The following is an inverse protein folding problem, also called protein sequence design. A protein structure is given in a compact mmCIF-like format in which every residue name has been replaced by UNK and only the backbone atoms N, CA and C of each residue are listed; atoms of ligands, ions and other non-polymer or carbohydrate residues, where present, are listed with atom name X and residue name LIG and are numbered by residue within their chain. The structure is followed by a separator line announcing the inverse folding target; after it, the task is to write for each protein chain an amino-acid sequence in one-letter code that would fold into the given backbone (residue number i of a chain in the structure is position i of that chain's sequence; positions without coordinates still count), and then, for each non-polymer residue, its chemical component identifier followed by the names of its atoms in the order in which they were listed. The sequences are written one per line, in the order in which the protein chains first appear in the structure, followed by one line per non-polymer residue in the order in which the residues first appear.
data_IF_720357580937
#
_entry.id   IF_720357580937
#
_cell.length_a   1.000
_cell.length_b   1.000
_cell.length_c   1.000
_cell.angle_alpha   90.00
_cell.angle_beta   90.00
_cell.angle_gamma   90.00
#
_symmetry.space_group_name_H-M   'P 1'
#
loop_
_entity.id
_entity.type
_entity.pdbx_description
1 polymer ?
#
# COMPACT_ATOMS: atom_id res chain seq x y z
N UNK A 1 32.41 -46.78 39.71
CA UNK A 1 32.71 -46.66 40.01
C UNK A 1 31.49 -46.00 40.18
N UNK A 2 31.66 -46.19 40.00
CA UNK A 2 31.33 -45.61 39.94
C UNK A 2 30.59 -44.84 39.83
N UNK A 3 30.52 -45.57 39.85
CA UNK A 3 30.29 -44.44 40.66
C UNK A 3 30.03 -43.58 40.70
N UNK A 4 29.33 -42.97 41.77
CA UNK A 4 29.32 -41.40 41.27
C UNK A 4 28.52 -40.77 39.74
N UNK A 5 28.77 -42.11 38.99
CA UNK A 5 28.13 -41.76 37.41
C UNK A 5 26.56 -40.41 37.76
N UNK A 6 26.60 -40.12 36.78
CA UNK A 6 25.26 -38.93 36.15
C UNK A 6 24.37 -39.90 35.26
N UNK A 7 23.19 -40.51 35.57
CA UNK A 7 22.34 -40.82 34.33
C UNK A 7 21.84 -39.67 33.80
N UNK A 8 22.05 -39.19 32.45
CA UNK A 8 20.92 -37.96 31.94
C UNK A 8 19.78 -38.13 31.24
N UNK A 9 19.02 -37.75 30.83
CA UNK A 9 17.56 -38.27 29.06
C UNK A 9 18.16 -36.44 29.09
N UNK A 10 18.21 -36.27 27.53
CA UNK A 10 17.86 -35.15 27.05
C UNK A 10 16.96 -35.28 25.70
N UNK A 11 15.95 -34.91 25.14
CA UNK A 11 15.66 -34.66 23.97
C UNK A 11 16.99 -33.88 23.19
N UNK A 12 18.16 -34.23 22.54
CA UNK A 12 18.60 -33.56 21.55
C UNK A 12 18.31 -33.56 20.00
N UNK A 13 19.43 -32.79 19.59
CA UNK A 13 19.51 -32.66 17.89
C UNK A 13 18.15 -32.09 17.42
N UNK A 14 17.18 -31.48 17.78
CA UNK A 14 15.85 -31.54 17.24
C UNK A 14 16.26 -30.40 16.17
N UNK A 15 15.49 -30.78 15.48
CA UNK A 15 15.29 -29.79 13.97
C UNK A 15 13.97 -30.02 13.85
N UNK A 16 12.80 -28.90 13.33
CA UNK A 16 11.76 -29.04 13.16
C UNK A 16 11.51 -28.07 11.99
N UNK A 17 10.64 -28.70 11.28
CA UNK A 17 11.46 -28.16 9.33
C UNK A 17 9.58 -27.87 9.72
N UNK A 18 9.17 -26.66 9.01
CA UNK A 18 7.88 -26.14 8.91
C UNK A 18 7.53 -26.54 7.46
N UNK A 19 6.45 -26.70 7.29
CA UNK A 19 5.87 -25.96 5.76
C UNK A 19 6.44 -25.26 5.44
N UNK A 20 6.71 -25.14 3.83
CA UNK A 20 7.09 -23.63 3.20
C UNK A 20 6.38 -22.29 3.77
N UNK A 21 4.94 -22.82 3.62
CA UNK A 21 4.04 -21.90 4.05
C UNK A 21 3.50 -21.02 4.78
N UNK A 22 4.13 -21.41 6.05
CA UNK A 22 4.91 -20.74 7.47
C UNK A 22 6.41 -19.94 7.31
N UNK A 23 6.03 -18.91 8.10
CA UNK A 23 6.97 -17.77 8.03
C UNK A 23 8.02 -18.07 9.09
N UNK A 24 7.27 -18.10 10.28
CA UNK A 24 8.20 -18.75 11.97
C UNK A 24 6.94 -19.52 12.56
N UNK A 25 8.41 -20.10 13.67
CA UNK A 25 7.91 -20.56 15.16
C UNK A 25 8.21 -19.76 16.13
N UNK A 26 7.40 -19.82 16.92
CA UNK A 26 7.75 -18.91 18.34
C UNK A 26 6.64 -18.96 19.58
N UNK A 27 7.24 -18.91 20.61
CA UNK A 27 6.88 -18.74 21.89
C UNK A 27 5.55 -18.30 22.03
N UNK A 28 5.54 -17.13 21.53
CA UNK A 28 4.78 -15.69 21.02
C UNK A 28 3.29 -15.71 20.06
N UNK A 29 2.10 -15.13 20.59
CA UNK A 29 1.02 -15.03 19.88
C UNK A 29 1.21 -14.06 18.37
N UNK A 30 0.11 -13.73 17.84
CA UNK A 30 0.17 -12.41 16.96
C UNK A 30 0.45 -11.26 17.31
N UNK A 31 0.38 -11.34 19.11
CA UNK A 31 0.56 -9.76 19.34
C UNK A 31 1.33 -9.82 20.58
N UNK A 32 2.95 -10.83 19.85
CA UNK A 32 3.71 -10.84 20.25
C UNK A 32 4.08 -10.99 22.02
N UNK A 33 3.00 -11.70 22.62
CA UNK A 33 2.60 -11.74 23.72
C UNK A 33 2.31 -13.38 24.04
N UNK A 34 2.75 -13.84 25.24
CA UNK A 34 2.39 -15.17 25.71
C UNK A 34 1.13 -15.34 25.62
N UNK A 35 0.36 -16.49 24.58
CA UNK A 35 -1.21 -16.25 24.75
C UNK A 35 -1.89 -16.90 26.33
N UNK A 36 -2.41 -16.33 26.81
CA UNK A 36 -3.06 -17.19 28.40
C UNK A 36 -3.86 -18.51 28.14
N UNK A 37 -4.43 -18.90 26.84
CA UNK A 37 -4.59 -20.23 26.38
C UNK A 37 -3.69 -21.43 26.03
N UNK A 38 -2.60 -20.64 25.95
CA UNK A 38 -1.36 -21.83 25.54
C UNK A 38 0.26 -21.02 26.44
N UNK A 39 -0.19 -21.00 27.68
CA UNK A 39 0.91 -20.85 28.68
C UNK A 39 2.17 -21.55 28.33
N UNK A 40 2.87 -20.90 28.80
CA UNK A 40 4.50 -21.46 29.32
C UNK A 40 4.06 -22.70 30.08
N UNK A 41 4.91 -24.04 29.76
CA UNK A 41 4.91 -25.40 30.82
C UNK A 41 5.71 -24.33 32.20
N UNK A 42 5.62 -25.18 33.33
CA UNK A 42 6.41 -25.38 34.72
C UNK A 42 7.94 -25.52 34.22
N UNK A 43 8.90 -24.89 34.55
CA UNK A 43 10.41 -25.81 34.52
C UNK A 43 10.55 -25.45 35.43
N UNK A 44 10.85 -26.48 36.07
CA UNK A 44 11.56 -26.58 37.66
C UNK A 44 13.17 -26.95 37.16
N UNK A 45 14.24 -26.12 38.02
CA UNK A 45 15.69 -26.30 38.34
C UNK A 45 15.82 -27.10 39.97
N UNK A 46 16.56 -28.21 39.51
CA UNK A 46 17.01 -28.77 40.72
C UNK A 46 18.61 -28.74 41.08
N UNK A 47 18.54 -27.99 42.17
CA UNK A 47 20.49 -28.40 42.87
C UNK A 47 20.58 -29.36 43.27
N UNK A 48 19.61 -29.89 44.07
CA UNK A 48 19.91 -31.10 45.16
C UNK A 48 18.75 -31.77 45.01
N UNK A 49 18.64 -32.92 45.29
CA UNK A 49 17.56 -33.78 45.56
C UNK A 49 15.98 -33.38 45.98
N UNK A 50 16.27 -32.47 47.03
CA UNK A 50 15.59 -31.58 48.19
C UNK A 50 15.21 -30.20 47.35
N UNK A 51 15.91 -29.75 46.62
CA UNK A 51 15.44 -28.03 45.98
C UNK A 51 15.44 -27.97 44.79
N UNK A 52 13.68 -27.81 44.67
CA UNK A 52 13.33 -27.45 43.42
C UNK A 52 12.84 -26.01 43.04
N UNK A 53 13.60 -25.01 42.01
CA UNK A 53 13.53 -24.08 41.97
C UNK A 53 12.56 -23.98 40.98
N UNK A 54 11.46 -23.31 41.19
CA UNK A 54 10.38 -22.84 39.55
C UNK A 54 11.48 -21.66 39.13
N UNK A 55 11.65 -21.95 37.99
CA UNK A 55 12.23 -20.39 37.24
C UNK A 55 11.62 -19.71 36.38
N UNK A 56 11.92 -18.42 36.34
CA UNK A 56 10.97 -17.49 36.46
C UNK A 56 10.70 -17.26 34.62
N UNK A 57 9.42 -16.57 34.78
CA UNK A 57 8.94 -16.65 32.81
C UNK A 57 10.27 -16.30 31.85
N UNK A 58 11.06 -15.29 32.06
CA UNK A 58 11.98 -14.87 31.45
C UNK A 58 13.08 -16.12 30.90
N UNK A 59 13.20 -17.03 32.08
CA UNK A 59 14.36 -17.93 31.93
C UNK A 59 13.77 -18.98 30.94
N UNK A 60 12.07 -19.26 31.69
CA UNK A 60 11.35 -20.29 30.95
C UNK A 60 11.73 -19.72 29.39
N UNK A 61 11.43 -19.04 29.03
CA UNK A 61 11.42 -18.23 27.59
C UNK A 61 12.83 -18.50 26.81
N UNK A 62 14.01 -18.24 27.48
CA UNK A 62 15.45 -18.40 27.07
C UNK A 62 15.71 -19.45 26.96
N UNK A 63 14.93 -20.55 27.62
CA UNK A 63 14.97 -22.09 27.45
C UNK A 63 14.22 -22.69 26.37
N UNK A 64 13.09 -22.38 26.13
CA UNK A 64 12.29 -22.64 25.22
C UNK A 64 12.22 -22.21 23.89
N UNK A 65 13.36 -21.01 23.79
CA UNK A 65 12.95 -19.91 22.66
C UNK A 65 13.89 -21.07 21.18
N UNK A 66 13.50 -21.67 20.36
CA UNK A 66 13.64 -21.82 19.27
C UNK A 66 14.61 -21.14 18.15
N UNK A 67 15.96 -21.55 17.70
CA UNK A 67 16.79 -20.87 17.25
C UNK A 67 16.52 -21.36 15.94
N UNK A 68 16.58 -20.27 14.39
CA UNK A 68 16.45 -20.75 13.14
C UNK A 68 17.88 -21.21 12.95
N UNK A 69 17.99 -21.93 11.98
CA UNK A 69 19.62 -22.77 11.30
C UNK A 69 19.48 -21.77 10.06
N UNK A 70 20.57 -22.00 9.34
CA UNK A 70 20.69 -21.17 7.68
C UNK A 70 20.02 -22.54 7.03
N UNK A 71 19.32 -23.53 6.78
CA UNK A 71 18.58 -23.98 6.55
C UNK A 71 17.31 -23.95 6.52
N UNK A 72 16.53 -22.64 7.32
CA UNK A 72 15.73 -22.83 7.68
C UNK A 72 15.00 -23.56 8.23
N UNK A 73 15.00 -24.84 9.23
CA UNK A 73 14.66 -25.29 10.17
C UNK A 73 14.95 -24.47 11.29
N UNK A 74 14.54 -25.50 12.88
CA UNK A 74 14.15 -24.26 13.76
C UNK A 74 14.66 -25.70 15.03
N UNK A 75 15.64 -25.47 15.95
CA UNK A 75 15.76 -25.96 16.88
C UNK A 75 15.96 -25.81 18.47
N UNK A 76 15.85 -25.79 19.36
CA UNK A 76 15.80 -25.57 20.67
C UNK A 76 17.28 -24.73 20.94
N UNK A 77 17.16 -23.79 21.95
CA UNK A 77 18.38 -23.20 22.44
C UNK A 77 19.24 -23.65 22.89
N UNK A 78 20.86 -24.20 22.27
CA UNK A 78 21.57 -24.46 22.85
C UNK A 78 21.87 -24.44 24.14
N UNK A 79 22.19 -25.31 25.10
CA UNK A 79 22.69 -24.78 26.31
C UNK A 79 24.30 -24.82 25.95
N UNK A 80 24.55 -23.79 26.58
CA UNK A 80 26.13 -23.53 26.40
C UNK A 80 26.92 -24.20 28.02
N UNK A 81 26.52 -24.28 28.69
CA UNK A 81 27.71 -24.92 29.31
C UNK A 81 27.97 -26.23 29.75
N UNK A 82 29.23 -26.74 29.74
CA UNK A 82 29.41 -27.68 30.45
C UNK A 82 29.33 -28.72 29.18
N UNK A 83 28.03 -29.41 29.94
CA UNK A 83 27.58 -30.99 28.67
C UNK A 83 26.81 -30.53 27.97
N UNK A 84 26.43 -29.27 27.57
CA UNK A 84 25.31 -29.33 26.22
C UNK A 84 25.63 -28.68 25.05
N UNK A 85 26.66 -29.52 24.36
CA UNK A 85 26.74 -29.45 23.07
C UNK A 85 26.29 -29.77 22.40
N UNK A 86 24.66 -30.19 22.69
CA UNK A 86 23.50 -30.63 21.67
C UNK A 86 22.48 -29.68 21.97
N UNK A 87 21.83 -29.04 21.42
CA UNK A 87 20.80 -28.34 20.93
C UNK A 87 19.27 -29.54 21.99
N UNK A 88 19.01 -28.68 22.92
CA UNK A 88 18.30 -29.55 23.91
C UNK A 88 17.29 -28.96 24.68
N UNK A 89 16.16 -29.97 24.20
CA UNK A 89 14.53 -29.04 24.48
C UNK A 89 14.55 -28.83 26.08
N UNK A 90 15.12 -30.18 26.96
CA UNK A 90 14.92 -30.09 27.68
C UNK A 90 16.09 -31.18 28.59
N UNK A 91 16.39 -31.06 30.04
CA UNK A 91 17.10 -31.74 30.24
C UNK A 91 17.23 -32.38 31.43
N UNK A 92 16.77 -34.06 31.94
CA UNK A 92 16.38 -34.82 33.07
C UNK A 92 17.41 -35.16 33.35
N UNK A 93 18.42 -34.89 34.19
CA UNK A 93 19.39 -36.15 34.96
C UNK A 93 18.34 -37.15 35.93
N UNK A 94 18.68 -38.54 35.64
CA UNK A 94 18.13 -39.21 36.54
C UNK A 94 19.82 -39.62 37.21
N UNK A 95 19.95 -38.92 38.67
CA UNK A 95 20.71 -39.28 39.51
C UNK A 95 21.03 -40.53 39.86
N UNK A 96 22.70 -41.31 39.44
CA UNK A 96 22.83 -41.83 40.33
C UNK A 96 23.61 -41.23 41.58
N UNK A 97 23.25 -41.56 42.45
CA UNK A 97 23.08 -40.61 43.64
C UNK A 97 25.21 -40.71 43.87
N UNK A 98 25.86 -39.79 43.53
CA UNK A 98 26.59 -39.66 44.79
C UNK A 98 26.72 -38.26 46.23
N UNK A 99 26.78 -39.70 46.76
CA UNK A 99 26.20 -39.29 47.96
C UNK A 99 27.44 -37.77 48.94
N UNK A 100 28.14 -37.88 48.00
CA UNK A 100 29.67 -37.02 48.78
C UNK A 100 29.38 -35.76 48.33
N UNK A 101 29.23 -35.40 47.25
CA UNK A 101 28.59 -33.86 46.32
C UNK A 101 27.06 -33.82 46.49
N UNK A 102 26.37 -34.31 46.74
CA UNK A 102 25.04 -33.73 47.31
C UNK A 102 24.43 -33.24 46.07
N UNK A 103 24.68 -33.02 45.20
CA UNK A 103 24.37 -31.97 44.43
C UNK A 103 24.31 -32.25 42.51
N UNK A 104 22.92 -32.33 41.79
CA UNK A 104 22.71 -32.22 40.83
C UNK A 104 21.88 -31.10 40.24
N UNK A 105 22.65 -30.53 38.88
CA UNK A 105 21.77 -29.63 38.11
C UNK A 105 20.80 -30.40 37.12
N UNK A 106 19.78 -30.18 37.03
CA UNK A 106 18.84 -30.56 36.46
C UNK A 106 17.32 -29.68 35.68
N UNK A 107 17.13 -30.18 35.08
CA UNK A 107 15.73 -28.87 34.12
C UNK A 107 14.42 -30.27 34.41
N UNK A 108 13.01 -29.95 34.46
CA UNK A 108 11.87 -30.79 34.54
C UNK A 108 10.98 -29.47 33.80
N UNK A 109 10.33 -30.23 33.04
CA UNK A 109 9.36 -29.56 32.12
C UNK A 109 8.24 -30.53 32.69
N UNK A 110 7.19 -29.42 33.37
CA UNK A 110 5.39 -30.09 33.44
C UNK A 110 4.98 -29.27 32.68
N UNK A 111 4.03 -29.95 31.51
CA UNK A 111 2.98 -29.54 30.78
C UNK A 111 3.40 -29.49 29.57
N UNK A 112 3.06 -29.26 28.21
CA UNK A 112 3.03 -29.47 27.27
C UNK A 112 3.93 -27.99 26.76
N UNK A 113 4.40 -27.80 25.93
CA UNK A 113 5.25 -26.79 25.03
C UNK A 113 4.27 -26.01 24.22
N UNK A 114 3.68 -24.66 24.06
CA UNK A 114 3.12 -24.30 23.09
C UNK A 114 4.14 -23.84 22.11
N UNK A 115 4.04 -23.80 20.73
CA UNK A 115 5.26 -22.88 19.74
C UNK A 115 3.90 -22.62 18.36
N UNK A 116 3.78 -21.53 18.66
CA UNK A 116 2.92 -20.56 17.46
C UNK A 116 3.72 -20.42 15.94
N UNK A 117 2.88 -20.97 14.95
CA UNK A 117 3.09 -20.53 13.74
C UNK A 117 2.54 -19.74 13.30
N UNK A 118 3.35 -18.76 12.38
CA UNK A 118 2.82 -17.73 12.12
C UNK A 118 2.76 -18.30 9.83
N UNK A 119 1.76 -17.88 9.94
CA UNK A 119 1.72 -18.12 7.93
C UNK A 119 2.59 -17.20 7.52
N UNK A 120 3.41 -17.32 6.62
CA UNK A 120 3.63 -16.02 5.39
C UNK A 120 2.12 -15.41 4.86
N UNK A 121 2.21 -14.29 4.60
CA UNK A 121 1.03 -13.37 3.75
C UNK A 121 1.32 -13.12 2.62
N UNK A 122 0.07 -12.33 1.65
CA UNK A 122 0.23 -11.52 0.80
C UNK A 122 -0.27 -9.96 1.56
N UNK A 123 0.77 -8.97 1.09
CA UNK A 123 -0.03 -7.94 1.44
C UNK A 123 -0.20 -6.85 0.13
N UNK A 124 -1.33 -6.52 0.20
CA UNK A 124 -1.55 -5.53 -0.50
C UNK A 124 -1.58 -4.40 -0.81
N UNK A 125 -0.02 -3.95 -1.50
CA UNK A 125 0.32 -2.67 -1.28
C UNK A 125 -0.75 -1.93 -2.83
N UNK A 126 -1.21 -0.48 -2.26
CA UNK A 126 -0.99 0.35 -3.31
C UNK A 126 -0.65 1.69 -3.75
N UNK A 127 0.33 1.88 -4.53
CA UNK A 127 1.45 2.60 -4.59
C UNK A 127 1.11 3.76 -5.86
N UNK A 128 2.14 4.69 -5.50
CA UNK A 128 2.25 5.93 -7.04
C UNK A 128 3.19 5.25 -7.92
N UNK A 129 3.63 6.39 -8.95
CA UNK A 129 4.45 5.76 -9.95
C UNK A 129 6.61 5.81 -8.63
N UNK A 130 6.30 6.37 -7.97
CA UNK A 130 7.72 6.47 -7.45
C UNK A 130 7.90 5.82 -5.97
N UNK A 131 6.62 4.85 -6.05
CA UNK A 131 6.60 3.78 -4.55
C UNK A 131 5.88 4.27 -3.54
N UNK A 132 5.39 5.21 -3.34
CA UNK A 132 4.97 6.03 -2.49
C UNK A 132 3.50 5.34 -1.77
N UNK A 133 2.92 5.01 -1.12
CA UNK A 133 1.81 4.08 -0.46
C UNK A 133 0.40 5.58 -0.90
N UNK A 134 -0.36 5.08 -1.16
CA UNK A 134 -1.67 6.02 -1.85
C UNK A 134 -2.92 5.63 -0.87
N UNK A 135 -3.99 6.41 -0.73
CA UNK A 135 -5.21 5.92 -0.42
C UNK A 135 -5.90 4.77 -1.73
N UNK A 136 -6.30 3.99 -1.79
CA UNK A 136 -6.82 2.62 -2.50
C UNK A 136 -7.96 3.30 -3.17
N UNK A 137 -8.58 2.47 -4.43
CA UNK A 137 -9.73 2.76 -4.74
C UNK A 137 -10.51 2.06 -3.94
N UNK A 138 -12.18 2.45 -3.82
CA UNK A 138 -13.70 2.19 -3.25
C UNK A 138 -13.63 0.65 -3.19
N UNK A 139 -13.68 0.02 -1.79
CA UNK A 139 -13.61 -1.41 -2.37
C UNK A 139 -12.06 -2.09 -1.77
N UNK A 140 -11.51 -1.77 -2.02
CA UNK A 140 -9.71 -1.84 -1.71
C UNK A 140 -9.23 -1.61 -0.64
N UNK A 141 -8.68 -2.33 0.17
CA UNK A 141 -8.11 -1.54 1.41
C UNK A 141 -6.56 -1.81 1.21
N UNK A 142 -5.54 -0.52 1.62
CA UNK A 142 -4.37 -0.42 1.68
C UNK A 142 -3.43 -1.69 2.85
N UNK A 143 -2.60 -2.22 2.62
CA UNK A 143 -2.00 -2.94 3.29
C UNK A 143 -3.09 -4.40 3.73
N UNK A 144 -3.93 -4.95 3.04
CA UNK A 144 -5.14 -6.02 3.63
C UNK A 144 -3.99 -7.30 3.58
N UNK A 145 -3.93 -8.14 4.38
CA UNK A 145 -2.92 -9.16 4.74
C UNK A 145 -4.08 -10.31 4.41
N UNK A 146 -3.50 -11.49 3.17
CA UNK A 146 -4.31 -12.97 3.20
C UNK A 146 -2.78 -13.58 3.45
N UNK A 147 -3.41 -14.55 4.76
CA UNK A 147 -2.63 -15.85 4.73
C UNK A 147 -2.38 -16.78 3.44
N UNK A 148 -1.13 -17.04 3.83
CA UNK A 148 -0.82 -18.27 3.05
C UNK A 148 -1.40 -19.79 3.58
N UNK A 149 -2.09 -20.04 2.83
CA UNK A 149 -2.18 -21.28 3.86
C UNK A 149 -2.09 -23.06 3.45
N UNK A 150 -1.58 -23.19 1.98
CA UNK A 150 -1.61 -24.38 1.34
C UNK A 150 -0.22 -24.38 0.26
N UNK A 151 0.45 -25.28 0.07
CA UNK A 151 1.26 -25.41 -1.09
C UNK A 151 0.97 -26.83 -2.38
N UNK A 152 0.49 -26.18 -3.57
CA UNK A 152 1.02 -24.68 -4.06
C UNK A 152 -0.27 -24.10 -3.33
N UNK A 153 0.08 -22.82 -3.25
CA UNK A 153 -1.29 -21.47 -3.28
C UNK A 153 -1.09 -20.50 -4.06
N UNK A 154 -2.28 -20.03 -5.14
CA UNK A 154 -2.78 -19.33 -6.03
C UNK A 154 -3.32 -18.17 -5.35
N UNK A 155 -2.44 -16.89 -5.10
CA UNK A 155 -3.37 -15.54 -4.45
C UNK A 155 -3.78 -15.10 -5.68
N UNK A 156 -5.27 -14.56 -5.35
CA UNK A 156 -6.33 -13.62 -6.21
C UNK A 156 -7.11 -12.41 -5.40
N UNK A 157 -6.41 -11.21 -6.16
CA UNK A 157 -6.99 -10.34 -5.29
C UNK A 157 -8.72 -10.37 -5.44
N UNK A 158 -9.18 -9.84 -4.74
CA UNK A 158 -10.75 -9.87 -4.28
C UNK A 158 -11.68 -8.40 -5.24
N UNK A 159 -12.03 -8.73 -6.13
CA UNK A 159 -12.53 -7.34 -6.55
C UNK A 159 -11.69 -7.08 -8.01
N UNK A 160 -12.46 -6.11 -9.10
CA UNK A 160 -11.54 -5.34 -10.71
C UNK A 160 -10.61 -4.09 -9.75
N UNK A 161 -9.78 -4.32 -10.68
CA UNK A 161 -9.67 -2.65 -10.24
C UNK A 161 -9.76 -1.98 -11.38
N UNK A 162 -10.24 -0.78 -10.73
CA UNK A 162 -10.58 0.31 -11.42
C UNK A 162 -9.48 0.94 -12.83
N UNK A 163 -10.12 1.27 -13.47
CA UNK A 163 -8.83 2.02 -14.92
C UNK A 163 -8.55 3.51 -14.31
N UNK A 164 -9.47 4.04 -13.32
CA UNK A 164 -9.22 5.81 -12.84
C UNK A 164 -10.24 5.51 -11.39
N UNK A 165 -9.87 6.71 -10.68
CA UNK A 165 -10.48 6.23 -9.42
C UNK A 165 -10.07 8.09 -9.00
N UNK A 166 -10.90 8.69 -8.31
CA UNK A 166 -10.86 10.19 -7.92
C UNK A 166 -10.75 10.19 -5.57
N UNK A 167 -9.52 10.11 -5.58
CA UNK A 167 -9.95 10.12 -4.29
C UNK A 167 -9.07 11.83 -3.29
N UNK A 168 -9.27 12.33 -2.48
CA UNK A 168 -9.03 13.74 -1.82
C UNK A 168 -8.55 14.45 -2.72
N UNK A 169 -9.39 15.20 -3.89
CA UNK A 169 -9.79 15.63 -5.19
C UNK A 169 -8.16 15.61 -5.88
N UNK A 170 -7.78 14.26 -6.36
CA UNK A 170 -6.82 13.52 -6.95
C UNK A 170 -7.52 12.61 -7.58
N UNK A 171 -7.07 12.69 -8.83
CA UNK A 171 -7.69 11.47 -9.78
C UNK A 171 -6.22 10.73 -10.18
N UNK A 172 -6.49 9.03 -10.34
CA UNK A 172 -5.64 8.20 -10.22
C UNK A 172 -5.40 7.06 -11.57
N UNK A 173 -4.61 6.67 -12.21
CA UNK A 173 -4.57 5.95 -13.84
C UNK A 173 -4.38 5.07 -13.44
N UNK A 174 -4.89 3.74 -13.30
CA UNK A 174 -4.32 2.46 -13.38
C UNK A 174 -2.90 2.30 -14.39
N UNK A 175 -1.66 1.94 -13.77
CA UNK A 175 -0.70 1.72 -14.31
C UNK A 175 -0.44 0.39 -14.39
N UNK A 176 -0.39 -0.80 -13.89
CA UNK A 176 -0.79 -2.34 -13.80
C UNK A 176 -0.28 -2.58 -12.00
N UNK A 177 0.20 -4.12 -12.30
CA UNK A 177 0.72 -4.35 -10.74
C UNK A 177 1.77 -5.46 -11.38
N UNK A 178 2.74 -5.34 -10.05
CA UNK A 178 3.63 -6.43 -9.94
C UNK A 178 3.84 -7.44 -8.63
N UNK A 179 4.10 -8.49 -8.71
CA UNK A 179 4.65 -8.98 -6.97
C UNK A 179 5.70 -8.75 -6.62
N UNK A 180 6.19 -9.03 -5.44
CA UNK A 180 7.16 -8.82 -4.93
C UNK A 180 7.59 -7.58 -4.67
N UNK A 181 9.24 -7.25 -4.01
CA UNK A 181 10.12 -5.80 -3.14
C UNK A 181 10.67 -4.96 -4.26
N UNK A 182 10.58 -5.71 -5.91
CA UNK A 182 11.22 -4.86 -6.92
C UNK A 182 10.43 -4.53 -8.11
N UNK A 183 10.95 -3.45 -8.60
CA UNK A 183 9.45 -2.76 -9.15
C UNK A 183 10.25 -3.22 -11.07
N UNK A 184 9.17 -4.37 -11.74
CA UNK A 184 10.04 -4.79 -13.16
C UNK A 184 9.67 -3.54 -13.47
N UNK A 185 10.46 -3.28 -15.26
CA UNK A 185 10.44 -2.20 -15.85
C UNK A 185 9.16 -2.17 -16.57
N UNK A 186 8.51 -3.20 -16.93
CA UNK A 186 6.97 -3.95 -17.44
C UNK A 186 6.01 -4.42 -16.37
N UNK A 187 4.81 -3.58 -15.73
CA UNK A 187 4.17 -4.12 -15.36
C UNK A 187 3.10 -4.63 -16.10
N UNK A 188 2.30 -5.64 -14.97
CA UNK A 188 0.99 -6.52 -15.60
C UNK A 188 0.12 -5.52 -15.63
N UNK A 189 -1.09 -5.39 -16.25
CA UNK A 189 -2.26 -4.71 -16.65
C UNK A 189 -3.75 -5.37 -16.50
N UNK A 190 -3.20 -6.74 -15.92
CA UNK A 190 -4.50 -7.46 -15.86
C UNK A 190 -5.47 -6.67 -14.64
N UNK A 191 -7.03 -6.64 -14.73
CA UNK A 191 -7.41 -5.69 -13.67
C UNK A 191 -7.83 -6.81 -12.23
N UNK A 192 -7.45 -7.86 -12.23
CA UNK A 192 -7.86 -8.68 -11.48
C UNK A 192 -6.32 -9.90 -11.23
N UNK A 193 -5.42 -9.03 -10.35
CA UNK A 193 -4.25 -9.91 -9.98
C UNK A 193 -4.46 -11.16 -9.68
N UNK A 194 -3.89 -12.10 -10.22
CA UNK A 194 -3.71 -13.60 -9.71
C UNK A 194 -2.24 -14.39 -10.01
N UNK A 195 -1.46 -14.77 -8.71
CA UNK A 195 -0.90 -15.36 -8.92
C UNK A 195 -0.22 -16.73 -8.50
N UNK A 196 0.77 -17.77 -8.35
CA UNK A 196 1.43 -18.38 -7.30
C UNK A 196 2.19 -17.91 -6.82
N UNK A 197 2.17 -18.05 -5.60
CA UNK A 197 3.03 -17.74 -4.40
C UNK A 197 4.61 -18.26 -4.41
N UNK A 198 5.45 -17.85 -4.33
CA UNK A 198 7.41 -18.49 -4.41
C UNK A 198 7.16 -19.15 -2.35
N UNK A 199 6.88 -18.55 -1.50
CA UNK A 199 6.80 -18.71 -0.32
C UNK A 199 8.54 -18.28 -0.05
N UNK A 200 8.72 -16.74 -0.54
CA UNK A 200 10.30 -16.58 -0.12
C UNK A 200 10.62 -15.19 0.24
N UNK A 201 9.21 -14.48 0.79
CA UNK A 201 8.90 -12.89 1.49
C UNK A 201 9.11 -12.21 0.27
N UNK A 202 8.70 -12.66 -1.40
CA UNK A 202 8.76 -11.54 -2.50
C UNK A 202 7.27 -11.99 -2.94
N UNK A 203 6.18 -11.95 -1.70
CA UNK A 203 5.09 -12.38 -2.78
C UNK A 203 3.95 -11.55 -2.66
N UNK A 204 3.89 -10.19 -2.05
CA UNK A 204 3.15 -8.92 -2.17
C UNK A 204 3.14 -8.38 -3.00
N UNK A 205 1.65 -8.37 -3.23
CA UNK A 205 0.90 -7.46 -4.08
C UNK A 205 1.09 -6.03 -4.43
N UNK A 206 1.71 -5.33 -4.95
CA UNK A 206 1.95 -3.96 -5.62
C UNK A 206 1.15 -3.41 -6.73
N UNK A 207 -0.13 -2.73 -6.66
CA UNK A 207 -0.66 -1.89 -7.49
C UNK A 207 -0.56 -0.54 -7.30
N UNK A 208 0.20 -0.63 -8.68
CA UNK A 208 0.50 1.08 -9.79
C UNK A 208 -0.53 1.70 -9.91
N UNK A 209 -0.58 3.02 -9.91
CA UNK A 209 -1.90 3.84 -10.13
C UNK A 209 -0.60 4.90 -9.99
N UNK A 210 -1.02 6.36 -11.36
CA UNK A 210 -0.66 7.30 -11.30
C UNK A 210 -1.14 8.61 -11.41
N UNK A 211 -0.97 9.43 -10.62
CA UNK A 211 -1.81 10.84 -10.05
C UNK A 211 -2.04 11.53 -11.48
N UNK A 212 -2.86 12.02 -12.10
CA UNK A 212 -3.43 12.43 -13.59
C UNK A 212 -2.61 13.91 -12.70
N UNK A 213 -1.81 14.46 -13.73
CA UNK A 213 -2.10 16.34 -13.53
C UNK A 213 -2.89 16.66 -14.28
N UNK A 214 -3.74 17.84 -13.40
CA UNK A 214 -4.70 18.45 -14.15
C UNK A 214 -3.81 19.67 -14.43
N UNK A 215 -4.10 20.14 -15.58
CA UNK A 215 -3.77 22.04 -16.00
C UNK A 215 -4.47 22.58 -16.13
N UNK A 216 -4.73 23.63 -15.89
CA UNK A 216 -5.37 24.35 -15.43
C UNK A 216 -5.33 25.71 -17.04
N UNK A 217 -6.65 25.80 -17.24
CA UNK A 217 -6.87 26.78 -18.24
C UNK A 217 -7.64 27.92 -18.32
N UNK A 218 -7.19 29.09 -18.52
CA UNK A 218 -8.06 30.18 -18.48
C UNK A 218 -8.62 30.75 -19.74
N UNK A 219 -9.55 29.91 -19.90
CA UNK A 219 -10.68 30.70 -21.48
C UNK A 219 -11.06 32.01 -21.34
N UNK A 220 -10.63 33.14 -22.13
CA UNK A 220 -11.16 34.73 -22.53
C UNK A 220 -11.44 34.61 -23.68
N UNK A 221 -11.91 35.98 -24.26
CA UNK A 221 -12.02 36.46 -25.30
C UNK A 221 -11.90 37.60 -25.16
N UNK A 222 -11.27 38.64 -25.98
CA UNK A 222 -11.00 40.13 -26.38
C UNK A 222 -11.86 40.72 -27.17
N UNK A 223 -13.43 41.48 -27.13
CA UNK A 223 -14.03 41.68 -27.93
C UNK A 223 -14.01 43.41 -27.78
N UNK A 224 -13.80 44.00 -29.31
CA UNK A 224 -13.63 45.57 -29.54
C UNK A 224 -15.06 45.33 -30.29
N UNK A 225 -15.87 46.82 -29.71
CA UNK A 225 -16.88 47.28 -30.73
C UNK A 225 -16.30 48.19 -30.86
N UNK A 226 -16.87 48.83 -32.31
CA UNK A 226 -16.67 50.30 -32.68
C UNK A 226 -18.13 50.20 -33.14
N UNK A 227 -17.98 52.17 -34.02
CA UNK A 227 -19.13 52.31 -34.21
C UNK A 227 -18.81 52.45 -36.21
N UNK A 228 -20.11 52.32 -36.76
CA UNK A 228 -19.66 52.91 -38.21
C UNK A 228 -18.96 53.39 -39.05
N UNK A 229 -18.15 54.22 -38.26
CA UNK A 229 -16.75 54.98 -38.64
C UNK A 229 -15.77 54.92 -38.38
N UNK A 230 -15.79 53.28 -37.50
CA UNK A 230 -14.37 53.13 -36.75
C UNK A 230 -14.20 53.79 -35.68
N UNK A 231 -14.61 54.14 -34.79
CA UNK A 231 -14.64 55.01 -33.60
C UNK A 231 -15.16 53.95 -32.63
N UNK A 232 -14.90 54.22 -31.39
CA UNK A 232 -15.50 53.59 -30.17
C UNK A 232 -16.41 53.43 -29.81
N UNK A 233 -17.05 52.09 -29.71
CA UNK A 233 -18.32 52.04 -29.17
C UNK A 233 -18.79 52.46 -27.94
N UNK A 234 -19.22 53.48 -27.13
CA UNK A 234 -19.26 53.60 -25.73
C UNK A 234 -20.57 53.43 -25.39
N UNK A 235 -21.77 53.09 -26.10
CA UNK A 235 -22.88 52.51 -24.83
C UNK A 235 -22.56 51.19 -24.29
N UNK A 236 -23.17 51.09 -23.26
CA UNK A 236 -22.99 49.76 -22.67
C UNK A 236 -23.38 48.51 -23.10
N UNK A 237 -22.92 47.20 -23.35
CA UNK A 237 -23.00 46.14 -23.89
C UNK A 237 -23.49 45.03 -22.62
N UNK A 238 -24.62 44.50 -22.67
CA UNK A 238 -24.86 43.18 -21.95
C UNK A 238 -24.51 41.71 -22.85
N UNK A 239 -23.88 40.92 -22.07
CA UNK A 239 -23.02 39.57 -22.21
C UNK A 239 -24.03 38.98 -21.51
N UNK A 240 -24.50 37.66 -22.21
CA UNK A 240 -25.04 36.11 -21.98
C UNK A 240 -24.74 35.21 -22.84
N UNK A 241 -24.05 34.11 -22.55
CA UNK A 241 -23.88 32.67 -23.03
C UNK A 241 -22.79 31.80 -22.06
N UNK A 242 -22.47 30.65 -22.65
CA UNK A 242 -21.76 29.94 -21.91
C UNK A 242 -20.33 29.23 -22.70
N UNK A 243 -19.39 28.92 -21.74
CA UNK A 243 -18.88 28.44 -22.27
C UNK A 243 -18.67 26.51 -22.01
N UNK A 244 -17.88 25.92 -22.31
CA UNK A 244 -18.87 24.36 -23.20
C UNK A 244 -17.37 23.40 -23.46
N UNK A 245 -17.31 22.03 -22.39
CA UNK A 245 -16.16 21.24 -23.22
C UNK A 245 -16.84 20.58 -23.66
N UNK A 246 -16.44 19.98 -24.84
CA UNK A 246 -17.22 18.37 -25.66
C UNK A 246 -16.08 17.89 -25.54
N UNK A 247 -16.69 16.68 -25.61
CA UNK A 247 -15.62 15.52 -25.97
C UNK A 247 -15.69 15.22 -27.41
N UNK A 248 -14.71 14.93 -28.17
CA UNK A 248 -14.54 15.05 -29.48
C UNK A 248 -15.05 13.56 -30.01
N UNK A 249 -14.74 12.48 -28.89
CA UNK A 249 -15.08 11.20 -29.72
C UNK A 249 -16.40 10.91 -29.82
N UNK A 250 -17.74 11.69 -29.25
CA UNK A 250 -18.66 11.57 -29.56
C UNK A 250 -19.78 12.96 -29.47
N UNK A 251 -19.09 13.84 -29.40
CA UNK A 251 -19.39 15.15 -29.38
C UNK A 251 -20.21 15.46 -27.84
N UNK A 252 -20.52 14.91 -26.82
CA UNK A 252 -20.95 14.98 -25.73
C UNK A 252 -20.54 16.35 -25.34
N UNK A 253 -20.86 17.47 -24.22
CA UNK A 253 -21.24 18.63 -23.93
C UNK A 253 -20.72 17.62 -22.43
N UNK A 254 -19.36 18.07 -21.71
CA UNK A 254 -18.96 17.25 -20.82
C UNK A 254 -19.24 18.91 -19.38
N UNK A 255 -19.01 19.83 -19.71
CA UNK A 255 -19.16 20.39 -18.49
C UNK A 255 -19.44 22.27 -19.69
N UNK A 256 -19.95 22.79 -18.91
CA UNK A 256 -20.67 24.57 -19.13
C UNK A 256 -20.25 25.15 -17.85
N UNK A 257 -20.07 26.45 -18.30
CA UNK A 257 -19.67 27.37 -17.47
C UNK A 257 -20.04 28.75 -17.88
N UNK A 258 -20.92 29.26 -17.03
CA UNK A 258 -21.48 30.93 -17.10
C UNK A 258 -20.22 31.76 -17.59
N UNK A 259 -20.88 32.50 -18.75
CA UNK A 259 -19.47 33.73 -18.92
C UNK A 259 -19.82 34.55 -18.11
N UNK A 260 -18.07 35.39 -18.01
CA UNK A 260 -19.28 37.05 -17.32
C UNK A 260 -17.90 37.37 -18.54
N UNK A 261 -18.49 38.90 -18.45
CA UNK A 261 -17.75 40.13 -19.07
C UNK A 261 -17.21 41.16 -18.25
N UNK A 262 -15.71 41.67 -18.61
CA UNK A 262 -15.24 43.12 -18.12
C UNK A 262 -15.22 44.09 -18.72
N UNK A 263 -15.38 45.23 -18.75
CA UNK A 263 -15.51 46.47 -19.64
C UNK A 263 -13.80 46.37 -19.41
N UNK A 264 -13.48 47.46 -20.11
CA UNK A 264 -12.29 48.10 -20.08
C UNK A 264 -11.88 49.48 -20.87
N UNK A 265 -13.57 49.68 -21.02
CA UNK A 265 -13.77 50.73 -22.09
C UNK A 265 -13.39 51.17 -22.71
N UNK A 266 -14.00 52.31 -24.11
CA UNK A 266 -14.19 52.32 -25.21
C UNK A 266 -14.55 51.29 -26.06
N UNK A 267 -15.54 50.74 -26.07
CA UNK A 267 -16.01 49.56 -26.72
C UNK A 267 -15.45 48.12 -26.14
N UNK A 268 -14.33 48.07 -25.17
CA UNK A 268 -13.09 47.01 -25.02
C UNK A 268 -14.10 45.78 -23.86
N UNK A 269 -13.89 44.72 -24.39
CA UNK A 269 -14.26 44.20 -23.48
C UNK A 269 -13.80 42.55 -22.95
N UNK A 270 -13.38 41.98 -22.12
CA UNK A 270 -12.81 40.98 -21.54
C UNK A 270 -13.91 39.76 -21.40
N UNK A 271 -14.36 38.08 -22.13
CA UNK A 271 -15.37 37.88 -21.76
C UNK A 271 -14.81 36.34 -21.27
N UNK A 272 -15.03 36.02 -20.19
CA UNK A 272 -14.43 34.68 -19.61
C UNK A 272 -15.64 34.10 -19.03
N UNK A 273 -14.93 32.70 -18.22
CA UNK A 273 -15.85 32.32 -17.10
C UNK A 273 -16.04 32.59 -16.14
N UNK A 274 -17.20 32.42 -14.93
CA UNK A 274 -17.25 32.76 -13.66
C UNK A 274 -15.59 32.56 -12.58
N UNK A 275 -15.63 31.19 -13.02
CA UNK A 275 -15.05 30.39 -12.03
C UNK A 275 -13.21 30.83 -12.50
N UNK A 276 -13.16 31.15 -13.38
CA UNK A 276 -12.16 31.80 -14.12
C UNK A 276 -10.59 30.74 -15.07
N UNK A 277 -11.11 29.33 -15.08
CA UNK A 277 -10.71 28.62 -15.28
C UNK A 277 -11.39 27.16 -15.06
N UNK A 278 -11.02 26.43 -16.38
CA UNK A 278 -11.01 25.05 -16.28
C UNK A 278 -10.36 24.07 -16.65
N UNK A 279 -10.19 22.87 -15.52
CA UNK A 279 -8.92 22.22 -15.70
C UNK A 279 -8.89 21.15 -16.31
N UNK A 280 -8.36 20.95 -17.11
CA UNK A 280 -7.38 19.84 -18.03
C UNK A 280 -6.80 19.00 -17.79
N UNK A 281 -7.01 17.64 -17.63
CA UNK A 281 -6.40 16.20 -17.87
C UNK A 281 -5.06 16.61 -18.74
N UNK A 282 -3.79 15.76 -17.68
CA UNK A 282 -2.31 15.86 -18.45
C UNK A 282 -2.38 15.42 -20.13
N UNK A 283 -3.36 14.08 -20.14
CA UNK A 283 -3.25 13.61 -21.27
C UNK A 283 -4.31 14.49 -22.13
N UNK A 284 -5.62 15.16 -21.73
CA UNK A 284 -6.31 15.97 -22.77
C UNK A 284 -5.37 16.64 -23.23
N UNK A 285 -4.51 17.55 -22.18
CA UNK A 285 -3.55 18.51 -22.86
C UNK A 285 -2.34 18.24 -23.94
N UNK A 286 -1.89 17.21 -23.84
CA UNK A 286 -1.19 15.99 -24.85
C UNK A 286 -1.28 15.68 -25.96
N UNK A 287 -2.63 15.61 -26.12
CA UNK A 287 -3.27 15.19 -27.00
C UNK A 287 -3.27 16.04 -27.84
N UNK A 288 -3.43 17.44 -27.86
CA UNK A 288 -4.20 18.41 -28.22
C UNK A 288 -3.04 19.88 -28.36
N UNK A 289 -2.07 19.51 -27.38
CA UNK A 289 -0.79 20.55 -27.82
C UNK A 289 0.32 20.23 -28.48
N UNK A 290 0.46 18.66 -28.80
CA UNK A 290 1.45 18.14 -30.24
C UNK A 290 2.60 18.71 -29.71
N UNK A 291 3.28 19.27 -28.88
CA UNK A 291 4.82 20.21 -28.74
C UNK A 291 4.15 21.57 -29.17
N UNK A 292 3.42 21.70 -29.56
CA UNK A 292 3.06 23.41 -29.60
C UNK A 292 2.55 24.14 -29.03
N UNK A 293 3.21 25.04 -28.67
CA UNK A 293 2.19 25.88 -27.73
C UNK A 293 0.34 26.62 -27.92
N UNK A 294 0.51 27.01 -26.73
CA UNK A 294 -1.05 26.29 -26.18
C UNK A 294 -1.80 26.42 -26.84
N UNK A 295 -2.54 25.59 -27.68
CA UNK A 295 -3.31 25.49 -28.59
C UNK A 295 -4.61 25.18 -27.78
N UNK A 296 -5.59 25.77 -27.94
CA UNK A 296 -7.11 25.42 -26.94
C UNK A 296 -7.44 24.35 -27.81
N UNK A 297 -7.37 22.52 -27.26
CA UNK A 297 -8.03 21.97 -28.13
C UNK A 297 -9.41 21.77 -28.36
N UNK A 298 -9.87 21.28 -29.57
CA UNK A 298 -10.37 21.44 -30.57
C UNK A 298 -11.95 20.68 -29.44
N UNK A 299 -11.87 20.19 -28.62
CA UNK A 299 -12.99 19.60 -27.56
C UNK A 299 -13.35 21.00 -26.75
N UNK A 300 -12.68 22.04 -26.37
CA UNK A 300 -12.85 23.79 -25.95
C UNK A 300 -13.33 24.42 -26.79
N UNK A 301 -14.85 25.21 -26.74
CA UNK A 301 -14.92 25.85 -27.42
C UNK A 301 -15.69 27.44 -26.85
N UNK A 302 -15.59 28.03 -27.01
CA UNK A 302 -16.08 29.25 -26.79
C UNK A 302 -17.60 29.40 -27.31
N UNK A 303 -18.98 29.38 -26.90
CA UNK A 303 -20.43 29.50 -27.04
C UNK A 303 -20.96 31.00 -26.54
N UNK A 304 -21.23 31.86 -27.23
CA UNK A 304 -22.13 33.07 -26.74
C UNK A 304 -23.60 32.34 -27.41
N UNK A 305 -24.31 32.04 -26.06
CA UNK A 305 -26.02 32.28 -26.85
C UNK A 305 -27.19 33.17 -27.14
N UNK A 306 -26.50 34.12 -26.30
CA UNK A 306 -27.44 35.20 -26.09
C UNK A 306 -26.41 36.71 -26.01
N UNK A 307 -26.04 37.44 -26.54
CA UNK A 307 -25.45 38.25 -27.20
C UNK A 307 -26.35 39.98 -26.84
N UNK A 308 -26.97 40.53 -26.18
CA UNK A 308 -27.79 41.53 -25.80
C UNK A 308 -26.92 42.82 -26.33
N UNK A 309 -27.05 43.46 -27.12
CA UNK A 309 -26.71 44.65 -28.01
C UNK A 309 -27.15 45.97 -28.15
N UNK A 310 -26.81 46.99 -28.00
CA UNK A 310 -27.63 48.03 -28.27
C UNK A 310 -27.58 48.51 -29.79
N UNK A 311 -28.90 48.54 -30.65
CA UNK A 311 -29.41 48.68 -32.09
C UNK A 311 -28.29 49.29 -33.06
N UNK A 312 -27.09 50.17 -32.20
CA UNK A 312 -26.24 50.80 -32.90
C UNK A 312 -24.84 49.94 -33.32
N UNK A 313 -24.69 48.63 -32.65
CA UNK A 313 -23.51 48.20 -33.06
C UNK A 313 -23.80 47.15 -34.28
N UNK A 314 -22.80 47.33 -35.08
CA UNK A 314 -22.44 46.99 -36.04
C UNK A 314 -21.57 46.08 -36.71
N UNK A 315 -20.68 45.55 -36.16
CA UNK A 315 -19.89 44.83 -36.45
C UNK A 315 -18.66 44.62 -35.03
N UNK A 316 -17.74 43.99 -35.26
CA UNK A 316 -16.97 43.45 -34.05
C UNK A 316 -15.45 43.40 -34.67
N UNK A 317 -14.56 44.77 -33.93
CA UNK A 317 -13.56 44.43 -34.67
C UNK A 317 -12.64 43.63 -34.60
N UNK A 318 -12.30 42.97 -32.89
CA UNK A 318 -11.05 42.19 -33.15
C UNK A 318 -12.06 41.03 -32.10
N UNK A 319 -11.68 39.68 -32.35
CA UNK A 319 -12.11 38.85 -31.31
C UNK A 319 -10.66 38.17 -31.16
N UNK A 320 -10.12 37.58 -29.61
CA UNK A 320 -8.95 37.16 -29.43
C UNK A 320 -9.17 36.09 -28.49
N UNK A 321 -8.90 34.65 -28.52
CA UNK A 321 -8.86 33.75 -27.96
C UNK A 321 -7.88 33.31 -27.31
#
# INVERSE_FOLDING_TARGET
PTEGGWNGEAYSNFSIKLPRYYQSLNLYDKTNKINPNYPLPVITQNYSASDNVVLSETAAISLLTATQRPDQSYTPKEQVSGEGRYPTLLRRLISSIDVASGSATYQTLSGPVYYHLTNRKVTENFVDTSGAKITPPTGFTQGKQTAITSDPYTFKQAGTLPDTYTTGGKTYKFKGWYRGKTKPSTLTTTKAPSYGVTYDGNDDLNVVYEEETVTTFYPSVNMNFVNEKGGAFTPALTFSGKYYVRRNSDNVITNLYDVTSKSKGNGQYTVSINNGSVPLSQELFRKYTNGYLPMVPNSLAFRLDKLAIDQQLKYVDSIQV
#
